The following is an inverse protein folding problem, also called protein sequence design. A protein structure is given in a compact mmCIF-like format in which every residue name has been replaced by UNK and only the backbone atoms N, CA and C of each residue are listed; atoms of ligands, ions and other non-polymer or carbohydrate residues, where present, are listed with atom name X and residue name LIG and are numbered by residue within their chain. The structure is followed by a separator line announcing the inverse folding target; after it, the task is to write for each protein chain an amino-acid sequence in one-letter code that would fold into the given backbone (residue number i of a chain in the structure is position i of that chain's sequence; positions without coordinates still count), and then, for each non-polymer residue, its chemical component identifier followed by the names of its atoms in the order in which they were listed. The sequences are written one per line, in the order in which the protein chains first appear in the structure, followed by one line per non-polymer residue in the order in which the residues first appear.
data_IF_889094190440
#
_entry.id   IF_889094190440
#
_cell.length_a   1.000
_cell.length_b   1.000
_cell.length_c   1.000
_cell.angle_alpha   90.00
_cell.angle_beta   90.00
_cell.angle_gamma   90.00
#
_symmetry.space_group_name_H-M   'P 1'
#
loop_
_entity.id
_entity.type
_entity.pdbx_description
1 polymer ?
#
# COMPACT_ATOMS: atom_id res chain seq x y z
N UNK A 1 -23.78 5.28 0.26
CA UNK A 1 -22.54 5.65 1.10
C UNK A 1 -21.42 5.91 0.31
N UNK A 2 -20.71 6.96 0.12
CA UNK A 2 -20.34 7.48 -1.08
C UNK A 2 -18.65 7.83 -0.12
N UNK A 3 -17.78 6.39 -0.72
CA UNK A 3 -16.18 6.09 -1.13
C UNK A 3 -15.87 8.08 -1.89
N UNK A 4 -15.52 9.02 -0.86
CA UNK A 4 -15.05 9.98 -0.96
C UNK A 4 -13.89 9.79 -2.14
N UNK A 5 -14.42 11.00 -3.18
CA UNK A 5 -13.43 11.64 -4.60
C UNK A 5 -11.77 11.29 -4.98
N UNK A 6 -11.54 10.51 -4.33
CA UNK A 6 -10.21 9.99 -4.50
C UNK A 6 -10.36 8.25 -4.77
N UNK A 7 -9.81 8.42 -6.14
CA UNK A 7 -9.69 7.26 -6.58
C UNK A 7 -9.31 5.94 -5.67
N UNK A 8 -10.22 4.89 -5.48
CA UNK A 8 -10.14 3.51 -4.30
C UNK A 8 -8.96 2.95 -4.87
N UNK A 9 -7.57 3.45 -3.44
CA UNK A 9 -6.11 3.29 -3.79
C UNK A 9 -6.10 1.38 -4.27
N UNK A 10 -7.69 0.30 -3.53
CA UNK A 10 -7.77 -1.19 -3.99
C UNK A 10 -8.89 -0.77 -4.45
N UNK A 11 -9.19 -1.83 -5.63
CA UNK A 11 -10.10 -2.99 -5.76
C UNK A 11 -11.24 -3.59 -4.78
N UNK A 12 -12.36 -3.33 -5.06
CA UNK A 12 -13.63 -4.45 -3.70
C UNK A 12 -12.71 -5.43 -3.62
N UNK A 13 -12.55 -6.57 -4.75
CA UNK A 13 -11.39 -7.21 -4.64
C UNK A 13 -10.27 -7.83 -4.07
N UNK A 14 -9.62 -6.75 -4.15
CA UNK A 14 -8.40 -6.52 -3.53
C UNK A 14 -8.69 -6.39 -2.15
N UNK A 15 -9.10 -5.49 -2.01
CA UNK A 15 -9.55 -5.50 -0.58
C UNK A 15 -10.59 -6.69 0.32
N UNK A 16 -11.04 -7.20 -0.31
CA UNK A 16 -11.36 -8.44 0.41
C UNK A 16 -10.58 -9.52 0.15
N UNK A 17 -9.66 -9.78 -0.44
CA UNK A 17 -8.47 -10.32 -0.43
C UNK A 17 -7.29 -10.30 0.65
N UNK A 18 -7.28 -8.93 0.95
CA UNK A 18 -6.66 -8.65 2.08
C UNK A 18 -7.26 -9.06 3.54
N UNK A 19 -8.66 -8.87 3.46
CA UNK A 19 -9.34 -9.45 4.53
C UNK A 19 -9.22 -10.69 4.71
N UNK A 20 -9.45 -12.10 3.56
CA UNK A 20 -9.23 -13.29 3.84
C UNK A 20 -7.64 -13.42 4.00
N UNK A 21 -6.87 -12.81 3.84
CA UNK A 21 -5.31 -13.10 4.42
C UNK A 21 -5.20 -12.86 6.18
N UNK A 22 -5.83 -11.69 6.57
CA UNK A 22 -5.81 -11.80 7.81
C UNK A 22 -7.07 -12.72 8.76
N UNK A 23 -8.13 -12.81 7.99
CA UNK A 23 -8.45 -13.97 8.56
C UNK A 23 -8.61 -15.27 8.85
N UNK A 24 -7.36 -15.47 7.91
CA UNK A 24 -6.39 -16.92 8.10
C UNK A 24 -5.53 -16.91 8.65
N UNK A 25 -4.81 -15.98 9.34
CA UNK A 25 -3.87 -15.46 10.00
C UNK A 25 -2.11 -15.20 9.42
N UNK A 26 -2.43 -15.45 7.63
CA UNK A 26 -1.07 -15.26 7.08
C UNK A 26 -0.46 -13.75 6.98
N UNK A 27 -1.42 -12.71 7.20
CA UNK A 27 -0.75 -11.17 7.72
C UNK A 27 -1.60 -10.61 8.79
N UNK A 28 -0.32 -10.05 9.58
CA UNK A 28 -0.84 -9.05 10.71
C UNK A 28 -0.15 -7.79 10.12
N UNK A 29 -0.38 -6.63 11.30
CA UNK A 29 0.21 -5.35 11.71
C UNK A 29 1.30 -5.49 12.48
N UNK A 30 2.20 -4.93 11.81
CA UNK A 30 3.89 -4.97 12.58
C UNK A 30 4.08 -3.49 12.53
N UNK A 31 4.43 -3.01 14.05
CA UNK A 31 4.57 -1.86 14.16
C UNK A 31 6.37 -1.54 13.36
N UNK A 32 6.63 -0.28 12.73
CA UNK A 32 8.07 -0.34 12.15
C UNK A 32 8.72 0.41 13.05
N UNK A 33 10.49 -0.12 13.64
CA UNK A 33 10.71 0.52 14.55
C UNK A 33 11.45 1.93 14.56
N UNK A 34 11.31 2.27 13.46
CA UNK A 34 11.60 3.51 13.00
C UNK A 34 10.45 4.53 13.47
N UNK A 35 9.73 4.51 12.45
CA UNK A 35 8.59 5.48 12.90
C UNK A 35 7.18 5.28 13.69
N UNK A 36 7.28 3.65 14.24
CA UNK A 36 5.68 3.57 14.79
C UNK A 36 4.93 3.23 14.31
N UNK A 37 4.80 3.57 12.83
CA UNK A 37 3.80 3.14 12.26
C UNK A 37 3.45 1.82 11.66
N UNK A 38 2.30 0.82 11.73
CA UNK A 38 1.94 -0.08 11.76
C UNK A 38 1.60 -0.05 10.42
N UNK A 39 2.23 -1.09 9.81
CA UNK A 39 1.59 -1.94 8.52
C UNK A 39 1.39 -3.34 8.56
N UNK A 40 0.95 -3.47 6.87
CA UNK A 40 0.40 -5.48 6.76
C UNK A 40 2.12 -5.72 6.56
N UNK A 41 1.71 -6.98 7.31
CA UNK A 41 3.37 -7.97 6.82
C UNK A 41 3.28 -9.16 7.28
N UNK A 42 3.56 -10.39 7.18
CA UNK A 42 3.11 -11.82 6.89
C UNK A 42 3.42 -12.10 8.42
N UNK A 43 2.34 -12.91 8.92
CA UNK A 43 2.73 -13.04 10.46
C UNK A 43 4.04 -14.07 10.66
N UNK A 44 4.63 -14.43 10.34
CA UNK A 44 5.56 -15.57 10.22
C UNK A 44 7.23 -15.17 9.61
N UNK A 45 6.83 -14.17 9.55
CA UNK A 45 8.22 -13.29 9.12
C UNK A 45 8.94 -12.92 10.29
N UNK A 46 10.40 -13.22 10.51
CA UNK A 46 11.32 -13.06 11.62
C UNK A 46 11.01 -11.50 11.90
N UNK A 47 10.22 -11.36 13.09
CA UNK A 47 9.92 -9.42 13.43
C UNK A 47 10.53 -8.46 13.99
N UNK A 48 11.84 -9.46 14.15
CA UNK A 48 13.07 -8.37 14.82
C UNK A 48 13.64 -7.35 14.29
N UNK A 49 12.79 -5.90 14.43
CA UNK A 49 13.70 -5.50 13.09
C UNK A 49 12.87 -4.98 11.81
N UNK A 50 11.65 -4.83 12.12
CA UNK A 50 10.67 -4.57 10.87
C UNK A 50 11.14 -3.26 10.52
N UNK A 51 11.37 -2.89 8.83
CA UNK A 51 11.26 -1.01 8.49
C UNK A 51 10.89 -1.47 7.29
N UNK A 52 9.59 -0.14 7.50
CA UNK A 52 8.60 -0.13 6.69
C UNK A 52 9.56 0.39 5.05
N UNK A 53 8.60 0.48 4.36
CA UNK A 53 9.08 0.35 2.74
C UNK A 53 9.04 2.18 2.65
N UNK A 54 8.46 3.02 3.43
CA UNK A 54 8.92 4.22 3.20
C UNK A 54 9.68 5.13 4.33
N UNK A 55 10.14 4.07 5.69
CA UNK A 55 11.58 4.21 6.17
C UNK A 55 12.73 3.98 5.40
N UNK A 56 12.42 2.75 4.26
CA UNK A 56 13.84 2.50 4.01
C UNK A 56 12.75 1.97 2.19
N UNK A 57 12.98 2.99 1.19
CA UNK A 57 12.22 2.86 0.00
C UNK A 57 13.19 2.06 -0.95
N UNK A 58 12.36 1.31 -1.47
CA UNK A 58 13.02 0.71 -2.64
C UNK A 58 13.69 1.21 -3.64
N UNK A 59 14.68 0.83 -4.75
CA UNK A 59 15.01 1.84 -5.75
C UNK A 59 13.57 2.69 -6.76
N UNK A 60 12.62 1.35 -7.05
CA UNK A 60 11.53 2.27 -7.40
C UNK A 60 10.68 3.06 -6.90
N UNK A 61 10.87 3.08 -5.23
CA UNK A 61 10.10 3.95 -4.85
C UNK A 61 9.68 5.81 -5.90
N UNK A 62 8.25 5.74 -5.76
CA UNK A 62 7.80 7.31 -6.33
C UNK A 62 8.13 6.87 -8.12
N UNK A 63 8.45 5.90 -8.53
CA UNK A 63 8.52 5.52 -10.04
C UNK A 63 6.79 5.97 -10.49
N UNK A 64 5.95 5.31 -10.02
CA UNK A 64 4.60 4.89 -10.09
C UNK A 64 4.38 6.68 -10.19
N UNK A 65 4.78 7.90 -9.71
CA UNK A 65 4.05 9.06 -9.47
C UNK A 65 4.14 10.11 -11.26
N UNK A 66 5.13 9.37 -11.52
CA UNK A 66 6.09 10.51 -12.93
C UNK A 66 5.08 9.65 -14.10
N UNK A 67 4.83 8.47 -13.87
CA UNK A 67 3.66 7.63 -14.87
C UNK A 67 2.03 8.12 -14.93
N UNK A 68 1.73 8.11 -13.57
CA UNK A 68 0.50 9.04 -12.75
C UNK A 68 0.22 10.13 -13.41
N UNK A 69 1.23 11.07 -13.12
CA UNK A 69 1.15 12.70 -13.70
C UNK A 69 0.93 12.08 -15.40
N UNK A 70 1.79 11.72 -15.82
CA UNK A 70 1.68 11.36 -17.24
C UNK A 70 0.39 10.86 -17.93
N UNK A 71 0.05 10.10 -17.00
CA UNK A 71 -1.42 9.28 -17.42
C UNK A 71 -2.55 10.60 -17.19
N UNK A 72 -2.31 11.74 -15.77
CA UNK A 72 -3.16 12.69 -15.57
C UNK A 72 -3.32 13.90 -16.89
N UNK A 73 -1.78 13.94 -17.15
CA UNK A 73 -1.53 14.90 -18.43
C UNK A 73 -2.35 14.53 -19.49
N UNK A 74 -2.14 13.17 -20.10
CA UNK A 74 -2.77 12.51 -21.52
C UNK A 74 -4.09 12.56 -21.41
N UNK A 75 -4.89 12.19 -20.09
CA UNK A 75 -6.57 12.18 -19.69
C UNK A 75 -6.84 13.98 -20.00
N UNK A 76 -6.13 14.60 -19.58
CA UNK A 76 -6.64 15.86 -19.57
C UNK A 76 -6.40 16.40 -20.52
N UNK A 77 -5.75 16.29 -21.86
CA UNK A 77 -5.17 17.35 -23.10
C UNK A 77 -6.05 15.61 -24.09
N UNK A 78 -6.97 14.94 -23.25
CA UNK A 78 -7.96 14.31 -24.48
C UNK A 78 -9.48 14.68 -24.30
N UNK A 79 -9.41 15.71 -23.67
CA UNK A 79 -11.07 16.23 -22.39
C UNK A 79 -11.17 17.76 -23.30
#
# INVERSE_FOLDING_TARGET
MSLSGDEAALSLTRAWTLVRFFDSGMLQMTPCTRCGGHFVAHAHDPHQGFVCGLCQPPSRAGKTRKAAAARAELAAAAA
#
